data_IF_250647734441
#
_entry.id   IF_250647734441
#
_cell.length_a   1.000
_cell.length_b   1.000
_cell.length_c   1.000
_cell.angle_alpha   90.00
_cell.angle_beta   90.00
_cell.angle_gamma   90.00
#
_symmetry.space_group_name_H-M   'P 1'
#
loop_
_entity.id
_entity.type
_entity.pdbx_description
1 polymer ?
#
# COMPACT_ATOMS: atom_id res chain seq x y z
N UNK A 1 -12.30 11.47 -16.85
CA UNK A 1 -12.26 9.81 -16.66
C UNK A 1 -12.77 9.84 -15.05
N UNK A 2 -13.55 9.10 -15.08
CA UNK A 2 -14.19 8.66 -13.48
C UNK A 2 -13.40 7.63 -13.06
N UNK A 3 -12.99 7.66 -11.81
CA UNK A 3 -11.70 6.67 -11.33
C UNK A 3 -12.21 5.47 -11.00
N UNK A 4 -12.26 4.63 -10.93
CA UNK A 4 -13.09 3.33 -11.01
C UNK A 4 -12.39 2.47 -9.55
N UNK A 5 -13.14 3.17 -8.80
CA UNK A 5 -12.92 2.91 -7.27
C UNK A 5 -12.86 1.29 -7.16
N UNK A 6 -13.64 0.09 -7.40
CA UNK A 6 -13.74 -1.04 -7.87
C UNK A 6 -12.44 -1.76 -8.09
N UNK A 7 -11.74 -0.71 -9.16
CA UNK A 7 -10.36 -1.81 -9.40
C UNK A 7 -8.96 -1.23 -8.42
N UNK A 8 -9.26 -0.84 -7.47
CA UNK A 8 -8.28 0.06 -6.71
C UNK A 8 -7.90 -1.64 -5.55
N UNK A 9 -6.61 -1.31 -5.75
CA UNK A 9 -6.09 -2.07 -4.50
C UNK A 9 -5.14 -1.37 -3.70
N UNK A 10 -5.77 -0.51 -2.67
CA UNK A 10 -5.38 -0.04 -1.86
C UNK A 10 -3.99 -0.88 -0.88
N UNK A 11 -3.32 0.01 -0.13
CA UNK A 11 -2.12 -0.58 0.00
C UNK A 11 -1.34 0.01 1.15
N UNK A 12 -0.92 -1.05 2.01
CA UNK A 12 -0.61 0.18 3.72
C UNK A 12 1.42 -0.84 3.74
N UNK A 13 1.72 0.34 3.98
CA UNK A 13 3.47 0.23 4.15
C UNK A 13 3.51 0.36 5.50
N UNK A 14 4.07 -0.23 6.11
CA UNK A 14 4.53 -0.54 7.31
C UNK A 14 6.57 0.06 7.76
N UNK A 15 6.73 1.21 7.99
CA UNK A 15 7.94 0.73 8.14
C UNK A 15 8.49 0.38 9.44
N UNK A 16 9.66 -0.75 9.42
CA UNK A 16 10.18 -2.09 10.19
C UNK A 16 10.48 -0.93 11.58
N UNK A 17 11.68 0.39 11.46
CA UNK A 17 11.84 0.56 12.48
C UNK A 17 11.09 1.55 13.62
N UNK A 18 10.26 2.38 12.52
CA UNK A 18 9.85 3.48 13.10
C UNK A 18 8.37 3.09 13.50
N UNK A 19 7.50 1.63 12.57
CA UNK A 19 6.16 1.86 12.93
C UNK A 19 5.42 2.44 12.02
N UNK A 20 6.01 3.84 11.80
CA UNK A 20 5.20 4.46 10.67
C UNK A 20 4.50 4.13 9.42
N UNK A 21 2.96 4.40 9.35
CA UNK A 21 2.53 3.67 8.19
C UNK A 21 2.20 4.92 7.09
N UNK A 22 2.24 4.56 5.69
CA UNK A 22 1.29 4.87 4.96
C UNK A 22 0.52 4.39 4.38
N UNK A 23 -0.40 5.03 3.63
CA UNK A 23 -1.59 4.40 3.03
C UNK A 23 -1.56 4.97 1.45
N UNK A 24 -1.98 3.97 0.70
CA UNK A 24 -1.51 4.11 -0.75
C UNK A 24 -3.14 3.98 -1.34
N UNK A 25 -3.78 4.65 -2.34
CA UNK A 25 -4.98 3.88 -2.67
C UNK A 25 -4.60 3.09 -3.64
N UNK A 26 -3.76 2.59 -4.35
CA UNK A 26 -3.26 1.67 -4.98
C UNK A 26 -1.56 2.06 -5.36
N UNK A 27 -1.29 0.67 -5.37
CA UNK A 27 0.58 0.67 -5.51
C UNK A 27 1.06 1.56 -6.72
N UNK A 28 0.02 2.10 -7.57
CA UNK A 28 1.02 2.85 -8.78
C UNK A 28 0.72 4.07 -8.28
N UNK A 29 0.23 4.51 -6.88
CA UNK A 29 -0.15 6.13 -6.30
C UNK A 29 1.33 5.53 -5.47
N UNK A 30 2.06 4.98 -5.47
CA UNK A 30 3.14 5.43 -3.57
C UNK A 30 4.63 5.96 -4.49
N UNK A 31 4.52 7.14 -4.64
CA UNK A 31 5.79 7.51 -5.02
C UNK A 31 6.84 7.34 -4.29
N UNK A 32 8.09 7.72 -4.44
CA UNK A 32 9.27 6.74 -4.00
C UNK A 32 9.24 5.08 -3.75
N UNK A 33 8.13 4.58 -4.11
CA UNK A 33 8.42 3.00 -4.26
C UNK A 33 7.75 2.59 -6.12
N UNK A 34 9.07 1.63 -6.16
CA UNK A 34 8.84 0.76 -7.17
C UNK A 34 7.58 0.00 -6.66
N UNK A 35 6.54 0.06 -7.83
CA UNK A 35 5.35 -0.74 -7.44
C UNK A 35 5.56 -2.41 -7.78
N UNK A 36 7.00 -3.18 -8.40
CA UNK A 36 7.13 -4.29 -8.07
C UNK A 36 7.60 -4.59 -6.72
N UNK A 37 8.34 -3.72 -6.28
CA UNK A 37 8.71 -3.94 -4.77
C UNK A 37 8.12 -4.21 -3.72
N UNK A 38 6.44 -3.22 -4.26
CA UNK A 38 5.49 -3.62 -3.24
C UNK A 38 4.76 -4.58 -3.48
N UNK A 39 4.55 -4.97 -4.93
CA UNK A 39 4.20 -6.43 -4.89
C UNK A 39 4.74 -7.63 -4.48
N UNK A 40 6.55 -7.45 -4.97
CA UNK A 40 6.87 -8.44 -4.15
C UNK A 40 6.72 -8.98 -2.82
N UNK A 41 6.99 -7.41 -1.99
CA UNK A 41 6.77 -7.55 -0.66
C UNK A 41 5.03 -8.45 -0.05
N UNK A 42 4.08 -7.76 -1.04
CA UNK A 42 3.17 -8.15 -0.40
C UNK A 42 3.10 -9.96 -0.63
N UNK A 43 3.31 -10.45 -1.76
CA UNK A 43 3.66 -11.74 -2.25
C UNK A 43 4.65 -12.53 -1.16
N UNK A 44 5.05 -12.18 -0.23
CA UNK A 44 6.25 -12.28 0.61
C UNK A 44 7.21 -13.12 -0.09
N UNK A 45 7.99 -12.78 -1.54
CA UNK A 45 8.77 -12.76 -2.25
C UNK A 45 9.91 -11.98 -2.06
N UNK A 46 9.79 -10.99 -1.24
CA UNK A 46 10.25 -10.24 -0.66
C UNK A 46 9.94 -9.40 0.69
N UNK A 47 11.18 -9.95 1.72
CA UNK A 47 10.64 -9.20 3.15
C UNK A 47 10.08 -7.88 3.63
N UNK A 48 10.61 -6.88 2.99
CA UNK A 48 10.08 -5.74 2.82
C UNK A 48 11.16 -4.99 1.57
N UNK A 49 10.11 -3.36 1.09
CA UNK A 49 10.70 -2.91 0.49
C UNK A 49 10.67 -1.41 0.55
N UNK A 50 12.09 -1.17 0.78
CA UNK A 50 12.54 0.34 1.33
C UNK A 50 12.10 0.88 2.75
N UNK A 51 12.65 -0.32 3.29
CA UNK A 51 12.21 -0.14 4.88
C UNK A 51 10.66 -0.71 5.43
N UNK A 52 10.27 -1.00 4.33
CA UNK A 52 8.72 -0.97 4.47
C UNK A 52 8.33 -2.78 4.69
N UNK A 53 7.45 -3.09 5.32
CA UNK A 53 6.66 -4.28 4.94
C UNK A 53 5.07 -3.75 4.54
N UNK A 54 5.02 -4.70 3.46
CA UNK A 54 3.49 -3.98 2.69
C UNK A 54 2.31 -5.31 2.59
N UNK A 55 1.38 -4.76 3.12
CA UNK A 55 0.36 -5.49 2.55
C UNK A 55 -1.12 -4.69 1.92
N UNK A 56 -2.05 -5.36 1.33
CA UNK A 56 -3.35 -4.89 1.23
C UNK A 56 -4.00 -4.45 2.46
N UNK A 57 -4.83 -2.96 2.08
CA UNK A 57 -5.66 -2.27 3.28
C UNK A 57 -6.88 -3.66 3.49
N UNK A 58 -7.27 -3.74 4.68
CA UNK A 58 -8.76 -4.31 4.99
C UNK A 58 -9.74 -3.17 4.28
N UNK A 59 -10.88 -3.71 4.13
CA UNK A 59 -12.51 -3.03 4.14
C UNK A 59 -12.46 -1.75 4.78
N UNK A 60 -12.12 -2.28 6.25
CA UNK A 60 -12.16 -1.18 7.24
C UNK A 60 -11.34 0.03 6.82
N UNK A 61 -10.34 -0.12 6.74
CA UNK A 61 -9.22 0.86 6.40
C UNK A 61 -9.39 1.34 5.31
N UNK A 62 -9.88 0.85 4.44
CA UNK A 62 -9.87 1.66 3.09
C UNK A 62 -11.50 2.43 3.16
N UNK A 63 -12.30 2.28 3.85
CA UNK A 63 -13.47 3.94 4.35
C UNK A 63 -12.89 4.23 5.35
N UNK A 64 -12.26 4.09 6.15
CA UNK A 64 -11.51 5.26 6.86
C UNK A 64 -10.78 5.97 6.08
N UNK A 65 -9.69 5.43 5.18
CA UNK A 65 -8.97 6.42 4.85
C UNK A 65 -9.59 7.33 3.33
N UNK A 66 -10.85 6.51 2.80
CA UNK A 66 -11.71 7.43 1.88
C UNK A 66 -12.16 8.83 2.16
N UNK A 67 -12.41 9.03 3.44
CA UNK A 67 -13.27 10.05 4.61
C UNK A 67 -12.12 11.03 4.43
N UNK A 68 -10.85 11.54 4.17
CA UNK A 68 -10.46 12.31 4.29
C UNK A 68 -9.55 13.00 2.96
#
# INVERSE_FOLDING_TARGET
>A
MKQRVDRQKPVIGIHKQTGEQVYFPSPYYAPGFKRAGIKKAISGRAKSHRGFTWRYATKFEREQFAQH
#
